data_IF_435969378553
#
_entry.id   IF_435969378553
#
_cell.length_a   1.000
_cell.length_b   1.000
_cell.length_c   1.000
_cell.angle_alpha   90.00
_cell.angle_beta   90.00
_cell.angle_gamma   90.00
#
_symmetry.space_group_name_H-M   'P 1'
#
loop_
_entity.id
_entity.type
_entity.pdbx_description
1 polymer ?
#
# COMPACT_ATOMS: atom_id res chain seq x y z
N UNK A 1 -4.83 -8.51 -32.04
CA UNK A 1 -5.66 -9.39 -30.83
C UNK A 1 -4.81 -9.60 -29.81
N UNK A 2 -4.30 -8.80 -29.04
CA UNK A 2 -3.74 -8.89 -27.91
C UNK A 2 -4.12 -10.04 -26.71
N UNK A 3 -3.77 -11.18 -27.06
CA UNK A 3 -4.22 -12.09 -25.76
C UNK A 3 -3.81 -11.62 -24.38
N UNK A 4 -4.77 -11.61 -23.66
CA UNK A 4 -4.47 -11.71 -22.24
C UNK A 4 -3.74 -12.62 -21.60
N UNK A 5 -2.31 -12.22 -21.32
CA UNK A 5 -1.65 -13.42 -20.38
C UNK A 5 -2.36 -13.76 -19.23
N UNK A 6 -2.71 -14.75 -19.11
CA UNK A 6 -3.74 -15.53 -17.94
C UNK A 6 -2.24 -15.21 -16.58
N UNK A 7 -3.00 -15.22 -15.48
CA UNK A 7 -2.24 -15.47 -14.23
C UNK A 7 -1.49 -16.32 -14.90
N UNK A 8 -0.18 -16.71 -14.56
CA UNK A 8 1.27 -17.28 -14.19
C UNK A 8 1.36 -17.36 -12.69
N UNK A 9 2.09 -18.50 -12.57
CA UNK A 9 2.88 -19.17 -11.27
C UNK A 9 3.50 -17.98 -10.83
N UNK A 10 4.41 -17.47 -11.54
CA UNK A 10 5.13 -16.51 -11.05
C UNK A 10 4.49 -15.03 -10.47
N UNK A 11 3.28 -14.63 -11.21
CA UNK A 11 2.44 -14.00 -10.50
C UNK A 11 1.73 -14.22 -9.46
N UNK A 12 1.14 -15.58 -9.30
CA UNK A 12 0.96 -15.69 -7.74
C UNK A 12 1.75 -15.83 -6.40
N UNK A 13 3.18 -16.33 -7.22
CA UNK A 13 4.17 -16.04 -6.10
C UNK A 13 4.48 -14.83 -5.43
N UNK A 14 4.81 -13.70 -6.21
CA UNK A 14 5.14 -12.44 -6.43
C UNK A 14 3.77 -11.99 -5.67
N UNK A 15 2.26 -12.00 -6.08
CA UNK A 15 1.00 -11.81 -5.01
C UNK A 15 1.60 -12.19 -3.46
N UNK A 16 1.83 -13.25 -3.29
CA UNK A 16 1.79 -14.17 -2.03
C UNK A 16 2.94 -13.67 -1.32
N UNK A 17 4.52 -13.21 -2.04
CA UNK A 17 5.24 -12.85 -1.55
C UNK A 17 5.34 -11.15 -0.51
N UNK A 18 4.54 -10.12 -1.62
CA UNK A 18 4.63 -8.66 -1.44
C UNK A 18 3.13 -8.99 -0.53
N UNK A 19 1.95 -9.82 0.18
CA UNK A 19 0.96 -10.04 1.22
C UNK A 19 1.72 -10.21 2.32
N UNK A 20 2.87 -11.56 2.18
CA UNK A 20 3.33 -11.53 3.46
C UNK A 20 4.57 -10.61 3.94
N UNK A 21 5.16 -9.84 3.18
CA UNK A 21 6.04 -8.43 3.71
C UNK A 21 5.12 -7.42 4.54
N UNK A 22 3.67 -7.37 3.83
CA UNK A 22 2.71 -6.11 4.26
C UNK A 22 2.62 -6.69 5.54
N UNK A 23 2.43 -8.28 6.17
CA UNK A 23 2.36 -8.90 7.12
C UNK A 23 2.96 -8.95 8.07
N UNK A 24 4.45 -9.37 7.50
CA UNK A 24 5.40 -9.19 8.31
C UNK A 24 6.01 -8.14 8.95
N UNK A 25 5.90 -6.95 8.14
CA UNK A 25 6.14 -5.58 8.73
C UNK A 25 4.58 -4.87 9.35
N UNK A 26 4.02 -5.57 9.39
CA UNK A 26 2.20 -5.18 10.09
C UNK A 26 2.70 -5.33 11.28
N UNK A 27 2.88 -6.78 11.49
CA UNK A 27 3.34 -7.44 13.46
C UNK A 27 4.23 -6.79 13.63
N UNK A 28 5.18 -5.92 13.17
CA UNK A 28 6.38 -5.19 14.39
C UNK A 28 5.41 -4.11 14.57
N UNK A 29 5.73 -4.19 16.07
CA UNK A 29 4.84 -3.30 17.01
C UNK A 29 5.02 -1.47 16.68
N UNK A 30 3.87 -1.33 16.80
CA UNK A 30 3.87 0.39 16.21
C UNK A 30 4.52 0.98 16.89
N UNK A 31 5.51 2.24 15.94
CA UNK A 31 6.52 2.86 17.22
C UNK A 31 5.92 3.76 17.93
N UNK A 32 4.88 4.08 17.52
CA UNK A 32 4.03 5.34 18.03
C UNK A 32 2.46 5.03 17.81
N UNK A 33 2.14 5.27 18.01
CA UNK A 33 0.33 6.20 18.23
C UNK A 33 -0.48 7.57 18.39
N UNK A 34 -0.98 7.92 17.37
CA UNK A 34 -1.55 9.55 17.13
C UNK A 34 -3.27 9.15 17.22
N UNK A 35 -3.67 9.10 18.38
CA UNK A 35 -4.95 8.74 18.56
C UNK A 35 -5.57 7.41 18.45
N UNK A 36 -6.14 6.70 17.72
CA UNK A 36 -6.54 5.87 17.31
C UNK A 36 -5.22 5.15 16.29
N UNK A 37 -4.64 5.65 15.12
CA UNK A 37 -4.03 5.60 14.66
C UNK A 37 -2.46 5.06 14.87
N UNK A 38 -2.15 3.83 14.63
CA UNK A 38 -1.07 3.25 14.91
C UNK A 38 -0.22 3.96 13.63
N UNK A 39 1.51 4.27 13.80
CA UNK A 39 2.80 4.77 13.09
C UNK A 39 3.12 3.19 13.00
N UNK A 40 2.73 2.57 11.92
CA UNK A 40 3.73 1.51 11.63
C UNK A 40 4.37 1.16 9.98
N UNK A 41 5.29 0.07 10.06
CA UNK A 41 6.24 0.57 8.81
C UNK A 41 5.61 -0.53 7.59
N UNK A 42 4.59 -0.80 8.33
CA UNK A 42 3.63 -1.62 6.53
C UNK A 42 3.34 -0.68 5.98
N UNK A 43 3.25 0.61 6.05
CA UNK A 43 2.88 1.35 5.03
C UNK A 43 4.52 1.44 3.59
N UNK A 44 5.27 1.06 4.42
CA UNK A 44 6.69 0.93 3.08
C UNK A 44 6.04 0.29 2.57
N UNK A 45 6.03 -1.22 2.59
CA UNK A 45 5.38 -1.89 2.00
C UNK A 45 4.34 -1.90 1.10
N UNK A 46 3.24 -0.99 1.54
CA UNK A 46 2.01 -0.92 1.00
C UNK A 46 2.47 -0.20 -0.23
N UNK A 47 3.48 0.91 0.05
CA UNK A 47 3.59 1.43 -1.34
C UNK A 47 4.28 1.03 -2.20
N UNK A 48 5.41 0.35 -1.70
CA UNK A 48 6.21 -1.00 -2.37
C UNK A 48 5.42 -1.25 -3.59
N UNK A 49 4.38 -2.23 -3.53
CA UNK A 49 3.64 -3.24 -4.13
C UNK A 49 2.95 -2.74 -5.24
N UNK A 50 2.10 -1.60 -5.32
CA UNK A 50 1.82 -0.85 -6.24
C UNK A 50 2.65 -0.45 -7.50
N UNK A 51 4.43 -0.24 -7.02
CA UNK A 51 5.04 0.51 -7.79
C UNK A 51 6.09 -0.73 -8.45
N UNK A 52 6.01 -1.63 -7.78
CA UNK A 52 6.54 -2.86 -8.23
C UNK A 52 5.60 -3.84 -9.13
N UNK A 53 4.36 -4.43 -8.32
CA UNK A 53 3.83 -5.21 -9.09
C UNK A 53 2.33 -4.69 -10.22
N UNK A 54 2.34 -3.19 -10.16
CA UNK A 54 1.15 -2.52 -10.68
C UNK A 54 -0.31 -3.02 -10.21
N UNK A 55 -0.96 -2.40 -11.25
CA UNK A 55 -2.53 -2.22 -10.48
C UNK A 55 -2.73 -3.77 -10.20
N UNK A 56 -2.96 -4.88 -11.14
CA UNK A 56 -3.58 -6.14 -11.34
C UNK A 56 -2.99 -7.10 -9.90
N UNK A 57 -1.89 -6.74 -10.23
CA UNK A 57 -1.16 -7.77 -8.98
C UNK A 57 -0.75 -7.77 -7.52
N UNK A 58 -0.19 -5.85 -7.76
CA UNK A 58 -0.98 -4.62 -6.42
C UNK A 58 -2.06 -4.77 -5.75
N UNK A 59 -3.05 -5.05 -6.45
CA UNK A 59 -4.66 -4.99 -5.74
C UNK A 59 -4.62 -6.68 -5.47
N UNK A 60 -4.51 -7.48 -6.13
CA UNK A 60 -4.32 -8.71 -5.46
C UNK A 60 -3.45 -9.00 -4.45
N UNK A 61 -2.35 -8.53 -4.42
CA UNK A 61 -1.60 -8.66 -3.42
C UNK A 61 -1.98 -8.18 -1.68
N UNK A 62 -2.23 -6.54 -1.69
CA UNK A 62 -3.09 -6.33 -0.55
C UNK A 62 -4.58 -6.85 -0.21
N UNK A 63 -5.17 -7.27 -1.40
CA UNK A 63 -6.29 -8.09 -1.55
C UNK A 63 -6.40 -9.50 -0.89
N UNK A 64 -5.37 -10.06 -1.13
CA UNK A 64 -4.46 -11.48 -0.43
C UNK A 64 -4.54 -10.98 1.28
N UNK A 65 -3.45 -9.74 1.47
CA UNK A 65 -3.10 -9.74 2.48
C UNK A 65 -4.24 -9.53 4.02
N UNK A 66 -5.42 -8.51 3.21
CA UNK A 66 -6.57 -7.67 3.70
C UNK A 66 -7.87 -9.51 4.12
N UNK A 67 -7.50 -10.55 3.22
CA UNK A 67 -8.10 -11.49 3.22
C UNK A 67 -7.58 -12.60 4.25
N UNK A 68 -6.44 -12.70 4.58
CA UNK A 68 -5.70 -13.74 5.53
C UNK A 68 -6.39 -12.74 6.80
N UNK A 69 -5.97 -11.48 6.85
CA UNK A 69 -6.44 -11.06 8.65
C UNK A 69 -7.49 -11.24 8.73
N UNK A 70 -9.05 -10.89 7.75
CA UNK A 70 -10.15 -10.94 7.91
C UNK A 70 -10.60 -12.48 8.45
N UNK A 71 -9.70 -13.83 7.88
CA UNK A 71 -9.68 -14.62 8.06
C UNK A 71 -9.43 -15.05 9.74
N UNK A 72 -8.84 -14.40 10.12
CA UNK A 72 -8.39 -14.07 11.53
C UNK A 72 -6.69 -14.61 11.43
N UNK A 73 -6.03 -14.73 10.90
CA UNK A 73 -4.62 -14.78 10.97
C UNK A 73 -4.46 -13.59 11.74
N UNK A 74 -3.68 -12.76 12.86
CA UNK A 74 -2.66 -11.99 13.35
C UNK A 74 -2.24 -10.95 12.56
N UNK A 75 -2.47 -10.40 11.19
CA UNK A 75 -1.62 -9.51 10.43
C UNK A 75 -1.68 -8.56 10.24
N UNK A 76 -2.87 -8.16 10.75
CA UNK A 76 -3.06 -6.51 10.89
C UNK A 76 -2.22 -5.91 12.20
N UNK A 77 -2.46 -4.78 11.71
CA UNK A 77 -1.10 -3.17 12.88
C UNK A 77 -1.61 -4.42 14.52
N UNK A 78 -0.47 -4.40 14.83
CA UNK A 78 -0.28 -5.00 16.51
C UNK A 78 -1.11 -6.19 16.32
N UNK A 79 -0.98 -7.44 15.63
CA UNK A 79 -1.42 -8.49 15.52
C UNK A 79 -2.87 -8.56 15.73
N UNK A 80 -3.69 -7.61 15.78
CA UNK A 80 -4.93 -7.63 15.10
C UNK A 80 -5.91 -8.60 14.22
N UNK A 81 -6.43 -9.32 14.16
CA UNK A 81 -7.19 -9.96 12.53
C UNK A 81 -8.65 -9.50 12.67
N UNK A 82 -9.95 -10.57 12.25
CA UNK A 82 -10.64 -10.47 11.81
C UNK A 82 -11.59 -9.16 11.25
N UNK A 83 -12.99 -9.66 10.79
CA UNK A 83 -14.38 -8.51 10.14
C UNK A 83 -13.81 -7.12 11.12
N UNK A 84 -14.20 -7.31 11.98
CA UNK A 84 -14.19 -6.23 12.73
C UNK A 84 -13.08 -4.76 12.92
N UNK A 85 -11.87 -5.41 12.07
CA UNK A 85 -11.06 -4.31 11.90
C UNK A 85 -11.55 -3.74 10.52
N UNK A 86 -12.22 -4.47 9.78
CA UNK A 86 -12.37 -3.28 8.49
C UNK A 86 -13.18 -2.52 8.59
N UNK A 87 -14.47 -2.67 10.10
CA UNK A 87 -15.20 -1.61 10.61
C UNK A 87 -14.94 -0.72 11.64
N UNK A 88 -13.54 -1.08 11.85
CA UNK A 88 -12.89 -0.22 13.04
C UNK A 88 -12.47 0.83 12.73
N UNK A 89 -11.55 1.70 13.54
CA UNK A 89 -10.77 3.04 13.33
C UNK A 89 -10.07 3.33 12.25
N UNK A 90 -9.36 1.86 12.10
CA UNK A 90 -8.46 2.06 11.09
C UNK A 90 -9.12 1.28 9.83
N UNK A 91 -10.00 1.36 9.81
CA UNK A 91 -10.42 0.28 8.60
C UNK A 91 -10.58 0.75 6.87
N UNK A 92 -10.82 2.05 7.18
CA UNK A 92 -10.28 2.72 6.13
C UNK A 92 -8.97 3.01 6.07
N UNK A 93 -8.41 2.81 6.34
CA UNK A 93 -6.90 2.88 5.65
C UNK A 93 -6.46 1.84 5.09
N UNK A 94 -7.34 0.29 5.20
CA UNK A 94 -7.30 -0.81 4.75
C UNK A 94 -7.80 -0.56 3.10
N UNK A 95 -9.07 -0.02 3.41
CA UNK A 95 -9.85 0.42 1.93
C UNK A 95 -8.99 1.01 0.91
N UNK A 96 -8.35 2.52 1.86
CA UNK A 96 -7.59 3.08 1.07
C UNK A 96 -6.42 2.97 0.42
N UNK A 97 -5.37 1.44 0.93
CA UNK A 97 -4.26 0.45 0.74
C UNK A 97 -5.28 0.27 -0.85
N UNK A 98 -6.21 -0.75 -0.78
CA UNK A 98 -6.86 -1.40 -1.79
C UNK A 98 -6.82 -0.17 -2.93
N UNK A 99 -7.54 0.36 -2.93
CA UNK A 99 -7.96 1.63 -3.51
C UNK A 99 -6.58 2.23 -4.32
N UNK A 100 -5.57 2.50 -3.50
CA UNK A 100 -4.15 2.77 -4.10
C UNK A 100 -3.47 1.92 -4.74
N UNK A 101 -3.31 0.45 -4.43
CA UNK A 101 -3.27 -0.28 -5.33
C UNK A 101 -3.66 -0.41 -6.21
N UNK A 102 -4.45 -0.17 -6.72
CA UNK A 102 -5.53 -0.09 -8.49
C UNK A 102 -5.02 1.58 -8.49
N UNK A 103 -5.23 1.83 -8.25
CA UNK A 103 -4.90 3.33 -8.81
C UNK A 103 -3.72 3.95 -8.95
N UNK A 104 -2.65 3.58 -7.64
CA UNK A 104 -1.17 4.26 -7.76
C UNK A 104 -0.94 2.98 -8.93
N UNK A 105 -0.79 1.72 -8.91
CA UNK A 105 -0.36 0.80 -9.60
C UNK A 105 -0.67 0.82 -10.90
N UNK A 106 -1.93 1.56 -11.61
CA UNK A 106 -1.97 1.76 -12.89
C UNK A 106 -0.91 3.25 -13.38
N UNK A 107 -0.92 3.70 -12.63
CA UNK A 107 -0.43 5.17 -13.53
C UNK A 107 1.40 4.69 -12.81
N UNK A 108 1.40 3.81 -12.02
CA UNK A 108 3.09 3.14 -12.11
C UNK A 108 3.15 2.13 -13.71
N UNK A 109 2.13 1.39 -13.87
CA UNK A 109 2.20 0.81 -15.11
C UNK A 109 2.37 1.40 -15.98
N UNK A 110 1.90 2.92 -16.43
CA UNK A 110 2.12 3.81 -17.63
C UNK A 110 3.29 4.30 -17.67
N UNK A 111 3.61 4.95 -16.51
CA UNK A 111 4.94 4.83 -16.20
C UNK A 111 6.01 4.01 -16.38
N UNK A 112 6.19 2.88 -16.28
CA UNK A 112 7.01 2.40 -16.52
C UNK A 112 7.03 1.49 -17.88
N UNK A 113 5.51 1.31 -18.53
CA UNK A 113 5.94 1.93 -19.99
C UNK A 113 6.29 2.30 -20.49
N UNK A 114 6.79 3.29 -20.56
CA UNK A 114 7.50 4.78 -21.00
C UNK A 114 8.63 4.80 -20.95
N UNK A 115 9.22 3.62 -19.82
CA UNK A 115 10.90 3.62 -20.17
C UNK A 115 11.44 4.67 -19.99
N UNK A 116 11.24 5.05 -18.35
CA UNK A 116 11.61 6.43 -18.28
C UNK A 116 13.29 6.55 -17.97
N UNK A 117 14.11 7.74 -17.87
CA UNK A 117 15.51 7.39 -17.67
C UNK A 117 15.87 6.88 -16.60
N UNK A 118 16.98 5.83 -16.37
CA UNK A 118 17.31 5.63 -14.73
C UNK A 118 17.69 6.05 -13.67
N UNK A 119 18.15 7.50 -14.06
CA UNK A 119 17.84 8.63 -13.38
C UNK A 119 16.78 9.40 -12.68
N UNK A 120 16.03 8.89 -13.58
CA UNK A 120 14.70 9.52 -14.03
C UNK A 120 13.54 8.93 -12.64
N UNK A 121 13.55 7.87 -12.86
CA UNK A 121 12.93 6.71 -12.54
C UNK A 121 12.45 6.93 -10.95
N UNK A 122 13.12 6.78 -9.76
CA UNK A 122 13.14 7.49 -8.47
C UNK A 122 11.73 8.68 -8.75
N UNK A 123 12.21 9.20 -9.26
CA UNK A 123 11.14 10.58 -9.09
C UNK A 123 9.63 10.51 -9.73
N UNK A 124 9.90 9.56 -10.31
CA UNK A 124 8.35 9.16 -11.55
C UNK A 124 7.80 7.91 -10.30
N UNK A 125 8.23 6.75 -9.46
CA UNK A 125 8.11 6.19 -8.50
C UNK A 125 7.72 6.92 -7.17
N UNK A 126 8.04 8.20 -7.15
CA UNK A 126 7.64 8.96 -5.52
C UNK A 126 6.79 9.64 -6.39
N UNK A 127 6.11 9.69 -7.38
CA UNK A 127 5.15 10.73 -7.94
C UNK A 127 4.07 9.24 -8.05
N UNK A 128 4.15 8.38 -8.22
CA UNK A 128 3.14 7.08 -7.70
C UNK A 128 3.23 7.08 -6.52
N UNK A 129 4.24 7.13 -5.55
CA UNK A 129 3.50 7.12 -3.82
C UNK A 129 2.95 8.34 -3.40
N UNK A 130 2.59 8.90 -3.87
CA UNK A 130 1.97 10.24 -3.90
C UNK A 130 0.52 10.18 -4.04
N UNK A 131 0.05 9.27 -5.19
CA UNK A 131 -0.77 9.21 -5.57
C UNK A 131 -1.60 8.10 -4.59
N UNK A 132 -0.49 7.10 -4.42
CA UNK A 132 -1.23 6.16 -3.10
C UNK A 132 -1.44 7.15 -1.89
N UNK A 133 -0.59 7.55 -1.26
CA UNK A 133 -0.82 8.21 -0.52
C UNK A 133 -1.66 9.13 -0.21
N UNK A 134 -2.22 9.86 -1.33
CA UNK A 134 -3.85 10.45 -1.28
C UNK A 134 -4.98 9.27 -1.01
N UNK A 135 -4.89 8.40 -2.28
CA UNK A 135 -6.07 7.14 -1.49
C UNK A 135 -6.08 6.76 -0.23
N UNK A 136 -4.65 6.52 0.28
CA UNK A 136 -4.94 5.53 1.54
C UNK A 136 -5.71 7.05 2.62
N UNK A 137 -4.92 8.49 2.72
CA UNK A 137 -5.29 9.16 3.30
C UNK A 137 -7.17 9.64 3.14
N UNK A 138 -7.38 9.38 2.03
CA UNK A 138 -8.65 9.58 1.52
C UNK A 138 -9.81 8.72 2.43
N UNK A 139 -9.52 7.03 2.28
CA UNK A 139 -9.84 5.97 2.90
C UNK A 139 -9.57 6.36 4.21
N UNK A 140 -8.38 6.26 4.73
CA UNK A 140 -8.21 6.44 6.62
C UNK A 140 -9.30 7.88 6.92
N UNK A 141 -9.67 9.38 6.64
CA UNK A 141 -10.46 10.44 6.91
C UNK A 141 -11.53 9.92 6.67
N UNK A 142 -12.65 9.19 5.51
CA UNK A 142 -13.44 8.44 5.30
C UNK A 142 -14.19 7.61 6.67
N UNK A 143 -12.78 6.77 6.86
CA UNK A 143 -12.90 5.81 7.49
C UNK A 143 -13.34 6.31 9.46
N UNK A 144 -12.69 7.09 9.67
CA UNK A 144 -12.09 7.60 10.59
C UNK A 144 -13.53 8.29 10.64
N UNK A 145 -14.31 9.42 10.29
CA UNK A 145 -15.47 9.82 10.37
C UNK A 145 -16.96 8.71 10.28
N UNK A 146 -16.59 7.58 9.28
CA UNK A 146 -17.95 6.69 9.66
C UNK A 146 -17.76 5.49 10.52
N UNK A 147 -16.22 5.45 10.97
CA UNK A 147 -16.44 4.69 11.96
C UNK A 147 -15.76 4.67 13.47
N UNK A 148 -14.91 5.65 13.44
CA UNK A 148 -14.47 5.94 14.76
C UNK A 148 -15.12 7.35 15.33
N UNK A 149 -16.32 7.75 13.91
CA UNK A 149 -16.88 8.72 14.77
C UNK A 149 -16.51 10.13 14.92
N UNK A 150 -15.64 10.29 14.27
CA UNK A 150 -14.72 11.95 14.19
C UNK A 150 -14.98 13.00 13.52
N UNK A 151 -15.45 13.90 13.34
CA UNK A 151 -15.70 15.31 12.58
C UNK A 151 -14.22 15.32 11.55
N UNK A 152 -14.43 16.02 10.36
CA UNK A 152 -14.06 16.25 9.67
C UNK A 152 -12.41 17.05 9.77
N UNK A 153 -12.63 17.64 10.51
CA UNK A 153 -11.47 18.35 11.43
C UNK A 153 -10.53 17.55 12.17
N UNK A 154 -10.90 16.67 13.22
CA UNK A 154 -10.53 15.39 14.09
C UNK A 154 -9.61 14.69 12.95
N UNK A 155 -10.38 14.07 11.82
CA UNK A 155 -10.05 13.27 10.82
C UNK A 155 -9.02 13.64 10.28
N UNK A 156 -8.77 15.17 9.63
CA UNK A 156 -8.01 15.68 8.88
C UNK A 156 -6.78 15.62 10.02
N UNK A 157 -6.86 15.90 10.87
CA UNK A 157 -5.59 16.23 11.94
C UNK A 157 -5.51 15.74 12.43
N UNK A 158 -5.87 14.02 12.21
CA UNK A 158 -5.44 12.76 13.13
C UNK A 158 -4.27 12.63 11.73
N UNK A 159 -4.41 12.89 10.31
CA UNK A 159 -3.96 12.08 9.41
C UNK A 159 -2.63 13.06 8.86
N UNK A 160 -2.55 14.27 9.32
CA UNK A 160 -2.00 15.74 9.20
C UNK A 160 -0.47 15.21 10.01
N UNK A 161 -0.82 14.39 11.13
CA UNK A 161 0.14 14.02 11.64
C UNK A 161 1.10 13.26 11.31
N UNK A 162 0.81 12.44 10.25
CA UNK A 162 1.91 11.06 9.63
C UNK A 162 2.46 11.65 8.24
N UNK A 163 1.75 13.01 7.82
CA UNK A 163 2.54 13.04 6.29
C UNK A 163 3.35 13.32 6.19
N UNK A 164 4.29 14.19 7.06
CA UNK A 164 5.78 14.17 7.01
C UNK A 164 6.64 12.96 7.13
N UNK A 165 6.00 11.82 7.68
CA UNK A 165 6.97 10.43 8.42
C UNK A 165 6.19 9.34 7.05
N UNK A 166 5.24 9.73 6.40
CA UNK A 166 4.80 8.47 5.25
C UNK A 166 5.64 9.33 3.69
N UNK A 167 5.76 10.51 4.36
CA UNK A 167 6.98 10.69 2.63
C UNK A 167 7.95 10.16 3.18
N UNK A 168 8.49 9.90 4.12
CA UNK A 168 10.03 9.69 3.95
C UNK A 168 9.75 8.05 4.01
N UNK A 169 8.75 7.17 4.31
CA UNK A 169 8.39 6.28 3.85
C UNK A 169 8.26 5.68 2.72
N UNK A 170 7.69 6.92 2.17
CA UNK A 170 7.12 7.15 0.11
C UNK A 170 8.73 6.74 -0.32
N UNK A 171 9.71 7.90 0.25
CA UNK A 171 11.18 7.96 -0.35
C UNK A 171 12.10 6.54 -0.36
N UNK A 172 11.68 5.62 0.97
CA UNK A 172 12.38 4.57 1.05
C UNK A 172 11.60 3.55 0.31
N UNK A 173 10.44 3.86 0.27
CA UNK A 173 9.80 2.56 -0.99
C UNK A 173 10.36 2.95 -2.44
N UNK A 174 10.26 4.08 -2.70
CA UNK A 174 10.90 3.97 -4.20
C UNK A 174 12.50 3.67 -4.11
N UNK A 175 13.52 4.33 -2.79
CA UNK A 175 14.78 3.34 -3.37
C UNK A 175 14.54 2.17 -4.08
N UNK A 176 13.94 1.50 -2.84
CA UNK A 176 13.54 0.00 -2.77
C UNK A 176 13.27 -0.66 -3.63
N UNK A 177 12.10 -0.21 -4.50
CA UNK A 177 11.23 0.05 -5.83
C UNK A 177 12.83 -0.19 -7.12
N UNK A 178 13.19 1.29 -7.15
CA UNK A 178 13.77 1.37 -8.27
C UNK A 178 15.33 0.42 -8.44
N UNK A 179 16.00 -0.36 -7.10
CA UNK A 179 16.59 -1.55 -7.04
C UNK A 179 16.17 -2.68 -7.38
N UNK A 180 14.93 -2.66 -7.16
CA UNK A 180 14.08 -4.07 -7.27
C UNK A 180 13.65 -4.28 -9.05
N UNK A 181 13.76 -2.85 -9.39
CA UNK A 181 13.03 -2.74 -10.76
C UNK A 181 14.47 -2.83 -11.72
N UNK A 182 15.29 -2.09 -11.26
CA UNK A 182 17.05 -2.08 -12.04
C UNK A 182 17.28 -3.39 -12.18
N UNK A 183 16.92 -4.44 -10.63
CA UNK A 183 17.59 -5.91 -10.55
C UNK A 183 17.00 -6.85 -11.59
N UNK A 184 15.74 -6.41 -11.42
CA UNK A 184 14.65 -7.30 -12.20
C UNK A 184 13.89 -7.11 -13.13
N UNK A 185 15.05 -6.46 -14.38
CA UNK A 185 13.54 -5.10 -15.46
C UNK A 185 12.65 -6.48 -15.92
N UNK A 186 12.80 -7.46 -15.60
CA UNK A 186 11.60 -8.42 -16.04
C UNK A 186 9.92 -8.07 -15.46
N UNK A 187 10.13 -7.69 -14.22
CA UNK A 187 9.00 -7.17 -13.67
C UNK A 187 8.55 -5.86 -14.18
N UNK A 188 9.25 -5.36 -14.92
CA UNK A 188 8.73 -3.61 -15.66
C UNK A 188 7.66 -4.55 -16.68
N UNK A 189 6.26 -3.44 -17.11
CA UNK A 189 5.38 -4.14 -18.41
C UNK A 189 5.26 -3.90 -19.46
#
# INVERSE_FOLDING_TARGET
>A
ISSRRGFQATDLALVAVFAALIAVLAVIPPIFMVGAVPFALQMIAVMLTPMVLGSVRGGCAIGLYILVGVLGLPVFSGGASGVGVLVGPTGGFLWGWLLGAFVAGAVATVVLRRRPRKSMLPVWLFLVALVDLVCVYLGGILGLMAFAKLSLNAALAANIAFVGLDLVKGILACLIATAVLTAFPRLMP
#
